data_IF_764870053951
#
_entry.id   IF_764870053951
#
_cell.length_a   1.000
_cell.length_b   1.000
_cell.length_c   1.000
_cell.angle_alpha   90.00
_cell.angle_beta   90.00
_cell.angle_gamma   90.00
#
_symmetry.space_group_name_H-M   'P 1'
#
loop_
_entity.id
_entity.type
_entity.pdbx_description
1 polymer ?
#
# COMPACT_ATOMS: atom_id res chain seq x y z
N UNK A 1 4.85 -1.05 -19.54
CA UNK A 1 5.00 -1.85 -18.45
C UNK A 1 5.84 -2.93 -19.15
N UNK A 2 6.91 -3.64 -18.29
CA UNK A 2 7.25 -5.16 -18.68
C UNK A 2 6.24 -5.98 -17.80
N UNK A 3 6.56 -7.27 -17.76
CA UNK A 3 5.80 -8.36 -16.81
C UNK A 3 6.50 -8.02 -15.42
N UNK A 4 7.17 -8.16 -15.41
CA UNK A 4 8.30 -7.66 -14.17
C UNK A 4 7.57 -6.40 -13.73
N UNK A 5 7.51 -5.18 -14.32
CA UNK A 5 7.12 -3.57 -13.94
C UNK A 5 5.68 -3.61 -13.05
N UNK A 6 4.75 -5.04 -14.31
CA UNK A 6 3.45 -5.35 -13.79
C UNK A 6 3.09 -5.75 -12.65
N UNK A 7 4.69 -6.97 -12.13
CA UNK A 7 4.44 -7.51 -11.14
C UNK A 7 4.23 -6.93 -10.09
N UNK A 8 5.40 -5.75 -10.03
CA UNK A 8 6.01 -5.15 -8.53
C UNK A 8 4.53 -4.17 -8.83
N UNK A 9 4.11 -3.64 -9.85
CA UNK A 9 3.16 -2.40 -9.38
C UNK A 9 1.92 -2.95 -8.99
N UNK A 10 1.62 -3.98 -8.89
CA UNK A 10 0.20 -5.31 -8.17
C UNK A 10 0.94 -5.14 -6.59
N UNK A 11 2.04 -5.62 -6.45
CA UNK A 11 2.36 -5.30 -4.96
C UNK A 11 2.27 -4.19 -4.50
N UNK A 12 2.80 -2.81 -5.02
CA UNK A 12 2.55 -1.47 -4.47
C UNK A 12 1.18 -1.10 -4.66
N UNK A 13 0.34 -1.55 -5.66
CA UNK A 13 -1.10 -1.57 -5.18
C UNK A 13 -1.53 -2.18 -4.00
N UNK A 14 -1.53 -3.33 -3.80
CA UNK A 14 -2.31 -4.13 -2.65
C UNK A 14 -1.49 -3.23 -1.50
N UNK A 15 -0.09 -3.26 -1.43
CA UNK A 15 0.32 -2.80 0.09
C UNK A 15 -0.83 -0.82 0.01
N UNK A 16 -0.83 -0.58 -1.06
CA UNK A 16 -2.01 0.89 -0.73
C UNK A 16 -3.10 0.27 -0.37
N UNK A 17 -3.79 -0.62 -1.36
CA UNK A 17 -4.96 -0.92 -0.69
C UNK A 17 -4.90 -1.23 0.83
N UNK A 18 -4.21 -2.25 1.42
CA UNK A 18 -3.94 -2.44 2.39
C UNK A 18 -3.95 -1.16 3.96
N UNK A 19 -3.38 -0.11 3.51
CA UNK A 19 -2.77 1.28 3.82
C UNK A 19 -4.13 1.63 4.12
N UNK A 20 -4.59 1.89 3.23
CA UNK A 20 -5.39 3.11 2.72
C UNK A 20 -7.42 2.68 3.59
N UNK A 21 -7.46 3.37 4.71
CA UNK A 21 -8.66 3.31 5.09
C UNK A 21 -9.59 4.97 5.25
N UNK A 22 -10.47 4.68 5.93
CA UNK A 22 -11.66 5.44 5.20
C UNK A 22 -11.22 6.71 4.26
N UNK A 23 -10.97 7.90 4.26
CA UNK A 23 -10.79 8.82 2.98
C UNK A 23 -9.72 8.52 2.27
N UNK A 24 -8.81 7.81 2.52
CA UNK A 24 -7.31 7.10 1.95
C UNK A 24 -8.06 6.54 0.71
N UNK A 25 -9.32 5.46 1.49
CA UNK A 25 -9.45 4.63 0.64
C UNK A 25 -10.48 5.69 -0.67
N UNK A 26 -11.13 6.37 -0.36
CA UNK A 26 -12.30 7.30 -1.18
C UNK A 26 -11.11 7.81 -2.31
N UNK A 27 -10.16 8.45 -1.96
CA UNK A 27 -9.40 9.02 -2.66
C UNK A 27 -8.68 8.16 -3.55
N UNK A 28 -8.01 7.25 -3.07
CA UNK A 28 -7.55 6.17 -4.23
C UNK A 28 -8.33 5.75 -5.10
N UNK A 29 -9.80 5.83 -4.64
CA UNK A 29 -10.83 5.23 -5.61
C UNK A 29 -11.23 5.81 -6.49
N UNK A 30 -11.05 7.15 -6.29
CA UNK A 30 -11.49 8.74 -7.06
C UNK A 30 -10.67 8.92 -7.88
N UNK A 31 -9.42 8.83 -7.49
CA UNK A 31 -8.14 8.66 -8.53
C UNK A 31 -8.37 7.55 -9.83
N UNK A 32 -8.65 6.62 -9.34
CA UNK A 32 -8.52 5.86 -10.73
C UNK A 32 -9.90 5.87 -11.28
N UNK A 33 -10.74 6.14 -10.74
CA UNK A 33 -12.11 6.60 -11.68
C UNK A 33 -11.94 7.80 -12.33
N UNK A 34 -11.16 9.07 -11.96
CA UNK A 34 -10.82 9.82 -12.52
C UNK A 34 -10.20 9.93 -14.42
N UNK A 35 -9.41 8.97 -14.16
CA UNK A 35 -8.44 8.35 -15.46
C UNK A 35 -9.40 7.75 -16.27
N UNK A 36 -10.44 6.37 -15.59
CA UNK A 36 -10.99 5.40 -15.90
C UNK A 36 -12.47 5.97 -16.82
N UNK A 37 -13.24 7.06 -16.61
CA UNK A 37 -14.41 7.44 -16.70
C UNK A 37 -14.67 8.76 -16.89
N UNK A 38 -14.29 9.56 -17.65
CA UNK A 38 -14.58 10.91 -18.34
C UNK A 38 -15.27 11.75 -17.35
N UNK A 39 -16.89 11.05 -17.81
CA UNK A 39 -17.93 11.86 -17.19
C UNK A 39 -17.99 11.17 -15.60
N UNK A 40 -17.26 10.92 -14.75
CA UNK A 40 -16.98 10.38 -13.36
C UNK A 40 -16.97 11.81 -12.52
N UNK A 41 -17.50 11.79 -11.79
CA UNK A 41 -18.10 13.24 -10.83
C UNK A 41 -17.59 12.67 -9.61
N UNK A 42 -16.37 13.00 -8.38
CA UNK A 42 -16.81 12.55 -6.92
C UNK A 42 -17.57 13.61 -6.60
N UNK A 43 -18.17 13.90 -5.43
CA UNK A 43 -19.11 14.71 -4.40
C UNK A 43 -18.17 14.62 -3.24
N UNK A 44 -17.84 15.42 -2.64
CA UNK A 44 -17.28 16.27 -1.81
C UNK A 44 -18.45 16.54 -0.77
N UNK A 45 -17.76 16.21 0.81
CA UNK A 45 -18.76 17.25 1.70
C UNK A 45 -18.48 18.46 1.80
N UNK A 46 -19.66 19.07 1.85
CA UNK A 46 -19.48 20.57 2.01
C UNK A 46 -20.10 20.84 3.31
N UNK A 47 -19.00 21.11 4.37
CA UNK A 47 -19.34 22.08 5.90
C UNK A 47 -20.75 20.77 6.56
N UNK A 48 -21.69 21.66 7.03
CA UNK A 48 -22.70 20.72 7.60
C UNK A 48 -23.51 19.92 6.69
N UNK A 49 -23.86 20.13 5.27
CA UNK A 49 -24.69 19.68 4.22
C UNK A 49 -23.83 18.19 4.00
N UNK A 50 -22.98 17.61 4.50
CA UNK A 50 -22.72 16.50 4.01
C UNK A 50 -22.50 16.09 2.20
N UNK A 51 -22.32 15.11 1.80
CA UNK A 51 -22.07 14.52 0.62
C UNK A 51 -23.00 13.92 -0.21
N UNK A 52 -24.32 14.27 0.84
CA UNK A 52 -25.46 13.33 0.44
C UNK A 52 -25.61 12.17 -0.07
N UNK A 53 -24.74 11.39 0.67
CA UNK A 53 -24.36 10.33 0.91
C UNK A 53 -24.19 9.08 -0.86
N UNK A 54 -23.31 10.53 -1.38
CA UNK A 54 -22.69 10.10 -2.75
C UNK A 54 -21.58 10.53 -2.81
N UNK A 55 -20.72 9.31 -2.81
CA UNK A 55 -19.39 9.65 -3.22
C UNK A 55 -18.76 9.85 -4.27
N UNK A 56 -19.58 9.44 -5.58
CA UNK A 56 -19.53 9.61 -6.74
C UNK A 56 -20.65 9.34 -7.85
N UNK A 57 -20.33 9.87 -8.95
CA UNK A 57 -21.07 9.13 -10.04
C UNK A 57 -20.66 9.39 -11.45
N UNK A 58 -21.72 8.59 -12.53
CA UNK A 58 -21.40 9.05 -13.72
C UNK A 58 -22.85 9.23 -14.07
N UNK A 59 -23.15 10.64 -14.37
CA UNK A 59 -24.51 11.04 -14.18
C UNK A 59 -25.10 10.90 -15.42
N UNK A 60 -24.77 10.75 -17.01
CA UNK A 60 -24.87 10.38 -17.86
C UNK A 60 -25.71 9.00 -18.31
N UNK A 61 -24.94 7.84 -17.41
CA UNK A 61 -25.58 6.64 -17.49
C UNK A 61 -26.25 6.33 -15.77
N UNK A 62 -26.43 7.17 -15.30
CA UNK A 62 -27.28 7.27 -13.95
C UNK A 62 -26.51 5.97 -12.79
N UNK A 63 -25.01 5.98 -12.92
CA UNK A 63 -24.58 4.81 -12.24
C UNK A 63 -23.82 5.90 -10.92
N UNK A 64 -23.93 5.06 -9.79
CA UNK A 64 -23.80 5.87 -8.51
C UNK A 64 -23.11 4.93 -7.62
N UNK A 65 -21.50 5.67 -6.67
CA UNK A 65 -20.84 5.07 -6.12
C UNK A 65 -20.53 5.64 -4.17
N UNK A 66 -20.75 4.84 -3.60
CA UNK A 66 -20.76 4.30 -2.24
C UNK A 66 -19.60 3.88 -1.67
N UNK A 67 -18.82 4.78 -1.22
CA UNK A 67 -17.47 3.87 -0.32
C UNK A 67 -16.91 3.48 0.99
N UNK A 68 -16.51 2.76 1.22
CA UNK A 68 -16.55 1.93 2.29
C UNK A 68 -15.26 1.47 2.76
N UNK A 69 -14.53 1.93 3.68
CA UNK A 69 -13.23 1.06 3.93
C UNK A 69 -12.87 1.17 5.58
N UNK A 70 -13.63 0.63 6.21
CA UNK A 70 -13.87 0.25 7.70
C UNK A 70 -12.19 0.04 8.01
N UNK A 71 -11.47 0.23 9.48
CA UNK A 71 -10.64 -0.29 9.90
C UNK A 71 -10.51 -1.92 9.81
N UNK A 72 -12.04 -2.52 10.21
CA UNK A 72 -11.41 -4.03 10.40
C UNK A 72 -13.03 -4.56 9.72
N UNK A 73 -12.76 -5.36 9.19
CA UNK A 73 -14.33 -5.49 8.29
C UNK A 73 -14.87 -7.09 8.41
N UNK A 74 -13.50 -7.99 8.78
CA UNK A 74 -14.20 -9.04 9.51
C UNK A 74 -15.10 -9.14 10.86
N UNK A 75 -14.76 -8.23 12.10
CA UNK A 75 -15.47 -8.12 12.90
C UNK A 75 -16.85 -7.80 12.87
N UNK A 76 -17.56 -7.27 11.85
CA UNK A 76 -18.80 -6.58 11.79
C UNK A 76 -19.19 -6.94 10.23
N UNK A 77 -19.56 -7.81 9.21
CA UNK A 77 -20.19 -8.54 8.36
C UNK A 77 -21.78 -7.04 8.55
N UNK A 78 -21.63 -7.49 9.48
CA UNK A 78 -23.74 -7.12 10.18
C UNK A 78 -23.24 -5.11 9.95
N UNK A 79 -22.58 -4.17 10.12
CA UNK A 79 -22.23 -3.13 9.64
C UNK A 79 -21.70 -2.80 8.43
N UNK A 80 -21.36 -3.71 7.58
CA UNK A 80 -21.22 -3.43 6.23
C UNK A 80 -22.87 -3.42 5.35
N UNK A 81 -23.42 -4.31 5.93
CA UNK A 81 -24.65 -4.36 5.73
C UNK A 81 -25.71 -3.65 6.09
N UNK A 82 -26.04 -2.91 7.42
CA UNK A 82 -26.20 -1.45 7.87
C UNK A 82 -26.28 -0.77 7.04
N UNK A 83 -24.77 -0.49 6.89
CA UNK A 83 -24.04 0.97 5.68
C UNK A 83 -24.73 0.90 4.74
N UNK A 84 -24.45 -0.35 4.19
CA UNK A 84 -25.01 0.05 2.59
C UNK A 84 -26.83 0.61 2.48
N UNK A 85 -27.16 -0.40 3.59
CA UNK A 85 -28.94 0.14 3.29
C UNK A 85 -29.24 1.32 4.02
N UNK A 86 -28.67 2.02 5.04
CA UNK A 86 -28.48 3.08 5.20
C UNK A 86 -28.19 4.09 4.46
N UNK A 87 -26.80 3.98 4.27
CA UNK A 87 -26.34 5.09 2.91
C UNK A 87 -27.47 5.08 1.72
N UNK A 88 -27.51 3.68 0.76
CA UNK A 88 -28.46 3.64 -0.57
C UNK A 88 -30.01 4.34 -0.44
N UNK A 89 -30.13 4.36 0.92
CA UNK A 89 -31.83 4.66 1.08
C UNK A 89 -31.47 6.45 1.02
N UNK A 90 -30.45 7.34 1.62
CA UNK A 90 -30.25 8.59 1.79
C UNK A 90 -29.90 8.97 0.14
N UNK A 91 -28.94 8.54 -0.25
CA UNK A 91 -29.06 8.60 -1.95
C UNK A 91 -29.55 8.62 -2.62
N UNK A 92 -30.87 7.51 -2.76
CA UNK A 92 -31.75 7.65 -3.09
C UNK A 92 -33.21 8.61 -2.67
N UNK A 93 -33.33 9.13 -1.85
CA UNK A 93 -34.01 10.11 -0.97
C UNK A 93 -33.40 11.28 -1.75
N UNK A 94 -32.41 11.70 -2.59
CA UNK A 94 -31.56 12.57 -2.74
C UNK A 94 -31.22 12.57 -4.38
N UNK A 95 -30.99 12.06 -4.91
CA UNK A 95 -30.82 11.85 -5.96
C UNK A 95 -31.16 10.85 -6.92
N UNK A 96 -32.23 11.67 -8.49
CA UNK A 96 -32.41 10.25 -8.77
C UNK A 96 -32.37 10.85 -10.29
N UNK A 97 -32.66 9.76 -11.69
CA UNK A 97 -33.05 8.68 -11.11
C UNK A 97 -31.28 8.18 -11.28
N UNK A 98 -31.68 6.74 -10.43
CA UNK A 98 -30.28 5.94 -10.16
C UNK A 98 -30.74 4.38 -10.99
N UNK A 99 -30.20 4.48 -11.75
CA UNK A 99 -30.05 3.34 -13.00
C UNK A 99 -29.30 1.98 -12.36
N UNK A 100 -27.72 2.56 -12.04
CA UNK A 100 -27.20 1.24 -11.20
C UNK A 100 -26.05 2.06 -10.30
N UNK A 101 -25.96 0.94 -9.14
CA UNK A 101 -25.76 0.96 -7.91
C UNK A 101 -24.59 0.52 -7.59
N UNK A 102 -23.43 1.29 -6.94
CA UNK A 102 -21.81 -0.09 -6.97
C UNK A 102 -21.78 0.47 -5.27
N UNK A 103 -21.60 -0.36 -4.18
CA UNK A 103 -21.00 0.01 -3.29
C UNK A 103 -19.79 -0.88 -3.42
N UNK A 104 -18.94 0.52 -3.01
CA UNK A 104 -17.23 -0.02 -2.96
C UNK A 104 -16.27 -0.11 -2.10
N UNK A 105 -16.00 -1.64 -1.65
CA UNK A 105 -15.42 -1.87 -0.59
C UNK A 105 -13.68 -2.01 -0.22
N UNK A 106 -13.13 -1.61 0.55
CA UNK A 106 -12.05 -2.26 1.15
C UNK A 106 -11.84 -3.54 1.52
N UNK A 107 -12.05 -4.60 1.11
CA UNK A 107 -12.13 -6.57 1.20
C UNK A 107 -10.69 -6.40 1.79
N UNK A 108 -9.50 -5.79 1.48
CA UNK A 108 -8.11 -6.26 1.33
C UNK A 108 -8.05 -7.64 0.86
N UNK A 109 -8.84 -8.04 -0.20
CA UNK A 109 -8.69 -9.37 -0.82
C UNK A 109 -9.44 -10.15 0.07
N UNK A 110 -10.00 -10.04 1.28
CA UNK A 110 -10.54 -11.34 2.15
C UNK A 110 -11.75 -11.88 1.24
N UNK A 111 -12.41 -11.15 1.02
CA UNK A 111 -14.10 -10.87 0.10
C UNK A 111 -15.17 -10.76 0.92
N UNK A 112 -16.00 -10.86 0.07
CA UNK A 112 -17.18 -10.61 1.22
C UNK A 112 -18.13 -11.50 2.00
N UNK A 113 -18.78 -11.47 2.72
CA UNK A 113 -20.01 -12.24 3.06
C UNK A 113 -21.12 -12.67 2.33
N UNK A 114 -21.80 -13.27 2.43
CA UNK A 114 -23.13 -13.57 1.44
C UNK A 114 -23.79 -12.76 2.18
N UNK A 115 -24.34 -12.61 3.32
CA UNK A 115 -25.12 -11.46 3.80
C UNK A 115 -25.22 -10.12 2.76
N UNK A 116 -23.69 -9.65 2.35
CA UNK A 116 -23.42 -8.47 1.89
C UNK A 116 -23.98 -8.56 0.49
N UNK A 117 -23.99 -10.21 -0.08
CA UNK A 117 -24.66 -9.85 -1.39
C UNK A 117 -26.25 -10.24 -1.83
N UNK A 118 -26.64 -10.72 -0.54
CA UNK A 118 -27.83 -10.93 -0.55
C UNK A 118 -28.84 -9.48 -0.33
N UNK A 119 -28.15 -8.49 0.49
CA UNK A 119 -28.65 -6.84 0.86
C UNK A 119 -28.54 -6.44 -0.33
N UNK A 120 -27.26 -6.40 -1.28
CA UNK A 120 -27.10 -5.93 -2.40
C UNK A 120 -28.67 -6.05 -3.38
N UNK A 121 -28.39 -7.70 -3.37
CA UNK A 121 -29.91 -7.69 -4.61
C UNK A 121 -30.60 -7.63 -4.44
N UNK A 122 -31.57 -7.53 -2.71
CA UNK A 122 -32.76 -6.71 -2.24
C UNK A 122 -32.77 -5.16 -2.63
N UNK A 123 -31.32 -4.37 -2.63
CA UNK A 123 -31.75 -3.24 -2.91
C UNK A 123 -32.46 -3.35 -4.70
N UNK A 124 -31.35 -3.91 -5.23
CA UNK A 124 -31.21 -4.30 -6.80
C UNK A 124 -33.03 -4.45 -7.28
N UNK A 125 -33.70 -4.93 -6.83
CA UNK A 125 -35.00 -5.71 -6.48
C UNK A 125 -35.91 -5.06 -5.95
N UNK A 126 -35.92 -4.18 -5.14
CA UNK A 126 -36.82 -3.15 -4.50
C UNK A 126 -37.23 -2.07 -5.23
N UNK A 127 -35.85 -1.40 -5.31
CA UNK A 127 -35.77 -0.12 -6.43
C UNK A 127 -35.59 -0.05 -7.73
N UNK A 128 -35.93 -1.70 -8.71
CA UNK A 128 -35.93 -2.02 -9.45
C UNK A 128 -34.56 -1.66 -10.37
N UNK A 129 -33.60 -1.32 -9.73
CA UNK A 129 -32.32 -1.20 -10.58
C UNK A 129 -32.13 -1.75 -12.00
N UNK A 130 -31.13 -1.28 -12.90
CA UNK A 130 -30.84 -1.63 -13.90
C UNK A 130 -29.60 -3.12 -13.35
N UNK A 131 -28.56 -2.21 -12.11
CA UNK A 131 -27.58 -3.36 -11.65
C UNK A 131 -27.76 -2.69 -10.24
N UNK A 132 -27.41 -3.40 -9.77
CA UNK A 132 -26.06 -3.11 -8.23
C UNK A 132 -25.43 -4.37 -7.82
N UNK A 133 -24.23 -3.94 -7.31
CA UNK A 133 -23.47 -4.93 -6.85
C UNK A 133 -21.81 -4.17 -5.82
N UNK A 134 -21.36 -4.94 -5.41
CA UNK A 134 -19.85 -4.53 -4.67
C UNK A 134 -19.14 -4.11 -5.75
N UNK A 135 -17.54 -3.33 -5.60
CA UNK A 135 -16.86 -3.51 -6.02
C UNK A 135 -15.46 -3.33 -5.02
N UNK A 136 -15.19 -4.47 -4.84
CA UNK A 136 -13.61 -5.11 -4.31
C UNK A 136 -12.72 -4.47 -4.46
N UNK A 137 -11.34 -4.64 -3.61
CA UNK A 137 -9.62 -4.28 -3.88
C UNK A 137 -9.32 -5.35 -5.54
N UNK A 138 -10.04 -6.32 -5.47
CA UNK A 138 -9.88 -6.92 -6.59
C UNK A 138 -10.34 -6.01 -8.10
N UNK A 139 -11.29 -5.63 -7.62
CA UNK A 139 -11.95 -4.87 -8.54
C UNK A 139 -11.02 -3.81 -9.16
N UNK A 140 -11.33 -2.99 -7.80
CA UNK A 140 -10.02 -1.44 -8.18
C UNK A 140 -8.89 -2.41 -8.92
N UNK A 141 -8.19 -2.97 -8.60
CA UNK A 141 -6.96 -3.62 -8.91
C UNK A 141 -6.87 -4.08 -10.63
N UNK A 142 -8.03 -4.54 -10.86
CA UNK A 142 -8.73 -4.63 -12.35
C UNK A 142 -8.52 -3.55 -13.22
N UNK A 143 -9.24 -2.55 -12.39
CA UNK A 143 -9.15 -1.14 -12.76
C UNK A 143 -8.38 -0.27 -13.22
N UNK A 144 -7.48 -0.37 -12.48
CA UNK A 144 -6.44 0.12 -12.25
C UNK A 144 -5.62 -0.06 -13.51
N UNK A 145 -5.40 -1.78 -13.56
CA UNK A 145 -4.32 -2.39 -14.45
C UNK A 145 -4.95 -2.24 -15.96
N UNK A 146 -6.25 -1.43 -16.34
CA UNK A 146 -6.76 -1.49 -17.61
C UNK A 146 -6.80 -0.12 -18.02
N UNK A 147 -5.98 0.85 -17.22
CA UNK A 147 -5.37 2.28 -17.50
C UNK A 147 -4.02 1.94 -18.00
N UNK A 148 -3.84 3.12 -18.54
CA UNK A 148 -2.36 3.19 -19.76
C UNK A 148 -0.97 3.30 -18.22
N UNK A 149 0.14 2.79 -19.00
CA UNK A 149 1.11 3.00 -17.88
C UNK A 149 1.33 4.63 -17.30
N UNK A 150 1.39 5.73 -17.55
CA UNK A 150 1.38 6.56 -17.14
C UNK A 150 0.42 7.01 -16.48
N UNK A 151 -0.99 7.17 -16.64
CA UNK A 151 -1.88 6.69 -15.50
C UNK A 151 -1.80 5.84 -14.46
N UNK A 152 -1.30 4.56 -14.13
CA UNK A 152 -1.02 3.90 -13.21
C UNK A 152 0.28 4.17 -12.16
N UNK A 153 1.09 5.00 -13.08
CA UNK A 153 2.41 5.56 -12.44
C UNK A 153 1.67 6.65 -11.43
N UNK A 154 0.68 7.74 -11.89
CA UNK A 154 -0.16 8.80 -11.11
C UNK A 154 -0.52 7.97 -10.38
N UNK A 155 -0.83 7.03 -10.35
CA UNK A 155 -1.92 6.61 -9.14
C UNK A 155 -0.76 5.93 -8.10
N UNK A 156 0.02 5.05 -8.58
CA UNK A 156 1.04 4.11 -7.25
C UNK A 156 2.22 4.58 -7.37
N UNK A 157 2.68 5.71 -8.07
CA UNK A 157 4.35 6.77 -8.26
C UNK A 157 4.59 5.80 -8.77
N UNK A 158 6.11 6.59 -8.99
CA UNK A 158 7.02 5.74 -10.22
C UNK A 158 7.69 4.56 -9.17
N UNK A 159 8.46 3.36 -9.29
CA UNK A 159 8.99 2.66 -8.79
C UNK A 159 10.72 3.19 -8.31
N UNK A 160 10.93 3.20 -7.06
CA UNK A 160 12.20 3.55 -6.54
C UNK A 160 13.00 2.59 -7.25
N UNK A 161 14.54 3.05 -7.59
CA UNK A 161 15.49 2.27 -8.91
C UNK A 161 16.45 2.83 -7.97
N UNK A 162 17.07 1.56 -7.07
CA UNK A 162 18.67 2.13 -6.98
C UNK A 162 19.49 2.17 -8.28
N UNK A 163 19.32 1.13 -9.38
CA UNK A 163 20.49 1.16 -10.16
C UNK A 163 20.13 2.53 -11.23
N UNK A 164 19.12 3.26 -11.06
CA UNK A 164 19.11 4.54 -11.92
C UNK A 164 20.07 5.61 -11.15
N UNK A 165 20.11 5.39 -9.85
CA UNK A 165 20.71 6.53 -8.93
C UNK A 165 22.28 6.60 -9.47
N UNK A 166 23.30 8.06 -10.31
CA UNK A 166 23.99 7.87 -9.90
C UNK A 166 24.88 8.24 -8.63
N UNK A 167 24.07 8.90 -7.99
CA UNK A 167 24.78 9.51 -6.27
C UNK A 167 23.77 9.93 -5.57
N UNK A 168 23.56 9.44 -4.02
CA UNK A 168 22.44 9.69 -3.40
C UNK A 168 22.47 11.23 -2.77
N UNK A 169 21.36 11.86 -2.83
CA UNK A 169 20.76 12.84 -2.27
C UNK A 169 21.28 12.80 -1.11
N UNK A 170 22.09 13.35 -0.51
CA UNK A 170 22.72 13.88 1.09
C UNK A 170 21.46 14.85 1.60
N UNK A 171 20.90 15.49 0.88
CA UNK A 171 19.27 15.98 1.73
C UNK A 171 18.43 15.38 2.16
N UNK A 172 17.84 14.22 0.81
CA UNK A 172 17.27 13.34 0.97
C UNK A 172 17.43 12.78 2.35
N UNK A 173 18.66 12.15 1.97
CA UNK A 173 19.35 10.72 3.01
C UNK A 173 18.67 11.17 4.57
N UNK A 174 19.51 12.56 4.66
CA UNK A 174 19.41 13.05 5.86
C UNK A 174 17.57 13.41 6.47
N UNK A 175 17.01 13.72 5.56
CA UNK A 175 15.73 13.63 6.30
C UNK A 175 15.07 12.31 6.27
N UNK A 176 15.42 11.01 5.62
CA UNK A 176 15.19 9.81 6.12
C UNK A 176 15.84 9.56 6.99
N UNK A 177 17.49 9.30 7.19
CA UNK A 177 17.47 9.12 8.72
C UNK A 177 16.77 10.10 10.33
N UNK A 178 17.08 11.17 9.67
CA UNK A 178 16.36 12.14 10.83
C UNK A 178 14.52 11.65 11.14
N UNK A 179 13.80 10.87 9.96
CA UNK A 179 12.58 10.84 10.40
C UNK A 179 12.92 9.22 10.79
N UNK A 180 13.37 8.23 10.26
CA UNK A 180 13.63 7.13 11.14
C UNK A 180 14.15 7.48 12.46
N UNK A 181 14.91 7.93 12.80
CA UNK A 181 15.59 8.22 14.12
C UNK A 181 14.19 8.99 15.11
N UNK A 182 13.00 9.77 14.92
CA UNK A 182 12.31 9.77 15.33
C UNK A 182 11.14 8.97 15.87
N UNK A 183 10.86 7.82 14.87
CA UNK A 183 10.17 6.77 14.77
C UNK A 183 9.34 6.29 16.34
N UNK A 184 7.65 6.19 16.94
CA UNK A 184 8.30 5.68 18.55
C UNK A 184 8.16 4.44 18.24
N UNK A 185 9.37 3.59 18.29
CA UNK A 185 9.43 2.17 18.25
C UNK A 185 10.69 2.01 19.42
N UNK A 186 10.10 0.81 20.15
CA UNK A 186 10.73 -0.05 21.20
C UNK A 186 11.52 -1.18 21.51
N UNK A 187 12.39 -1.50 22.13
CA UNK A 187 12.85 -2.74 22.19
C UNK A 187 13.90 -3.39 20.88
N UNK A 188 15.27 -2.93 20.62
CA UNK A 188 16.10 -3.78 19.51
C UNK A 188 16.54 -5.16 20.21
N UNK A 189 16.48 -5.84 19.87
CA UNK A 189 17.71 -7.05 20.07
C UNK A 189 18.56 -7.31 19.64
N UNK A 190 20.09 -7.25 19.67
CA UNK A 190 20.98 -7.55 19.35
C UNK A 190 21.31 -8.85 18.50
N UNK A 191 21.55 -8.67 17.07
CA UNK A 191 21.57 -9.96 16.15
C UNK A 191 22.73 -10.28 16.35
N UNK A 192 22.65 -11.93 16.40
CA UNK A 192 23.90 -12.81 16.11
C UNK A 192 24.64 -12.61 14.91
N UNK A 193 25.78 -12.70 14.82
CA UNK A 193 26.28 -12.30 14.01
C UNK A 193 26.41 -13.75 13.07
N UNK A 194 25.93 -13.52 11.74
CA UNK A 194 25.68 -15.04 11.19
C UNK A 194 26.49 -14.71 9.92
N UNK A 195 27.20 -15.57 8.94
CA UNK A 195 27.52 -15.04 8.02
C UNK A 195 26.59 -15.19 6.79
N UNK A 196 26.42 -13.82 6.03
CA UNK A 196 24.86 -13.50 4.86
C UNK A 196 25.68 -14.75 3.48
N UNK A 197 24.59 -15.46 3.58
CA UNK A 197 24.08 -16.17 2.49
C UNK A 197 23.07 -15.24 1.87
N UNK A 198 23.23 -14.33 0.67
CA UNK A 198 22.79 -13.54 0.18
C UNK A 198 21.15 -14.22 -0.27
N UNK A 199 21.48 -14.95 -1.24
CA UNK A 199 20.51 -15.36 -1.96
C UNK A 199 19.57 -16.59 -1.64
N UNK A 200 20.58 -17.08 -0.46
CA UNK A 200 19.46 -18.08 0.28
C UNK A 200 18.79 -17.28 1.60
N UNK A 201 19.09 -15.90 1.44
CA UNK A 201 17.94 -15.18 2.78
C UNK A 201 17.12 -14.56 1.93
N UNK A 202 17.55 -14.52 0.00
CA UNK A 202 16.27 -13.46 -0.54
C UNK A 202 14.86 -14.85 -0.44
N UNK A 203 15.42 -16.50 -0.50
CA UNK A 203 14.56 -17.30 -0.87
C UNK A 203 14.23 -17.49 0.46
N UNK A 204 14.78 -17.76 1.71
CA UNK A 204 14.32 -17.66 2.89
C UNK A 204 12.80 -16.96 2.94
N UNK A 205 13.29 -15.55 3.02
CA UNK A 205 12.28 -14.26 2.94
C UNK A 205 11.02 -14.05 2.07
N UNK A 206 11.17 -15.31 1.11
CA UNK A 206 10.07 -15.44 0.40
C UNK A 206 10.13 -13.99 -0.71
N UNK A 207 11.41 -13.56 -0.98
CA UNK A 207 10.65 -12.24 -1.92
C UNK A 207 11.13 -12.47 -3.54
N UNK A 208 10.70 -11.91 -3.95
CA UNK A 208 10.40 -11.54 -5.44
C UNK A 208 11.68 -11.08 -6.34
N UNK A 209 11.95 -11.44 -7.18
CA UNK A 209 12.92 -11.09 -8.16
C UNK A 209 12.91 -9.55 -8.24
N UNK A 210 11.88 -8.96 -8.39
CA UNK A 210 12.31 -7.39 -8.21
C UNK A 210 12.52 -6.46 -7.13
N UNK A 211 12.43 -7.61 -6.23
CA UNK A 211 12.92 -6.87 -4.58
C UNK A 211 14.30 -7.35 -4.07
N UNK A 212 14.40 -8.39 -4.82
CA UNK A 212 15.74 -8.92 -4.74
C UNK A 212 16.86 -7.91 -5.97
N UNK A 213 16.80 -7.87 -6.79
CA UNK A 213 17.20 -7.04 -7.54
C UNK A 213 17.40 -5.99 -7.17
N UNK A 214 16.74 -4.85 -6.18
CA UNK A 214 16.61 -3.83 -5.73
C UNK A 214 17.50 -3.84 -4.28
N UNK A 215 17.55 -4.31 -3.30
CA UNK A 215 18.58 -5.09 -2.72
C UNK A 215 19.77 -4.93 -3.17
N UNK A 216 19.75 -6.23 -4.44
CA UNK A 216 21.01 -6.00 -5.09
C UNK A 216 21.90 -4.91 -5.29
N UNK A 217 20.83 -4.10 -6.41
CA UNK A 217 21.31 -2.80 -6.71
C UNK A 217 21.88 -1.52 -5.24
N UNK A 218 20.55 -1.39 -4.62
CA UNK A 218 21.34 -0.58 -3.36
C UNK A 218 22.24 -0.91 -2.70
N UNK A 219 23.12 -2.17 -2.58
CA UNK A 219 23.79 -2.91 -2.04
C UNK A 219 25.15 -2.04 -2.72
N UNK A 220 25.08 -1.74 -4.68
CA UNK A 220 26.12 -1.22 -4.82
C UNK A 220 26.28 0.30 -4.63
N UNK A 221 25.20 1.07 -3.80
CA UNK A 221 25.41 2.34 -3.08
C UNK A 221 25.94 2.17 -1.90
N UNK A 222 26.58 1.69 -1.21
CA UNK A 222 26.88 1.33 0.42
C UNK A 222 28.21 2.12 0.30
N UNK A 223 28.89 2.50 -0.84
CA UNK A 223 30.07 3.16 -0.40
C UNK A 223 29.51 4.50 -0.20
N UNK A 224 28.67 5.27 -0.59
CA UNK A 224 28.36 6.84 -0.50
C UNK A 224 27.27 6.67 0.62
N UNK A 225 26.78 5.71 1.14
CA UNK A 225 26.09 5.55 2.46
C UNK A 225 26.99 5.28 3.56
N UNK A 226 27.57 4.16 3.44
CA UNK A 226 28.92 4.67 4.83
C UNK A 226 29.87 6.07 4.44
N UNK A 227 30.34 6.27 3.39
CA UNK A 227 30.99 8.01 3.60
C UNK A 227 30.02 8.50 4.26
N UNK A 228 28.68 9.05 3.82
CA UNK A 228 27.79 9.61 4.99
C UNK A 228 27.71 9.84 6.16
N UNK A 229 27.50 8.30 6.70
CA UNK A 229 27.32 7.45 7.83
C UNK A 229 28.82 8.30 8.73
N UNK A 230 29.74 7.89 8.14
CA UNK A 230 31.35 7.93 9.43
C UNK A 230 31.13 9.97 8.82
N UNK A 231 31.10 10.59 8.12
CA UNK A 231 31.02 12.03 8.08
C UNK A 231 29.77 12.74 9.00
N UNK A 232 28.96 11.83 9.48
CA UNK A 232 27.88 12.68 10.41
C UNK A 232 28.11 12.37 11.93
N UNK A 233 28.79 11.06 12.12
CA UNK A 233 29.12 10.62 13.56
C UNK A 233 29.62 8.81 13.91
N UNK A 234 30.31 8.94 14.57
CA UNK A 234 30.19 7.51 14.54
C UNK A 234 29.66 6.80 15.17
N UNK A 235 28.24 7.22 15.76
CA UNK A 235 27.37 6.41 16.52
C UNK A 235 25.92 6.29 15.53
N UNK A 236 25.58 6.94 14.52
CA UNK A 236 24.82 7.31 13.66
C UNK A 236 24.25 5.64 12.96
N UNK A 237 25.46 5.10 12.68
CA UNK A 237 25.22 3.46 12.21
C UNK A 237 24.79 2.73 12.59
N UNK A 238 25.06 2.82 14.00
CA UNK A 238 24.62 1.83 14.97
C UNK A 238 23.48 2.35 15.20
N UNK A 239 23.03 3.62 15.46
CA UNK A 239 21.58 3.82 16.14
C UNK A 239 20.69 3.47 15.18
N UNK A 240 21.20 4.17 13.66
CA UNK A 240 19.95 3.67 12.55
C UNK A 240 19.92 2.07 12.47
N UNK A 241 21.06 1.47 12.84
CA UNK A 241 20.75 0.04 12.63
C UNK A 241 19.91 -0.72 13.32
N UNK A 242 20.09 -0.42 14.62
CA UNK A 242 18.96 -0.21 16.06
C UNK A 242 17.35 0.23 15.56
N UNK A 243 17.11 1.08 14.87
CA UNK A 243 15.95 1.52 14.28
C UNK A 243 15.18 0.89 13.14
N UNK A 244 16.18 0.39 12.26
CA UNK A 244 15.69 -0.24 11.24
C UNK A 244 15.20 -1.59 12.01
N UNK A 245 15.96 -2.33 12.33
CA UNK A 245 15.45 -3.68 13.34
C UNK A 245 14.33 -3.55 13.82
N UNK A 246 14.43 -2.25 14.57
CA UNK A 246 12.99 -2.36 14.95
C UNK A 246 11.91 -2.07 14.40
N UNK A 247 11.81 -1.54 13.15
CA UNK A 247 11.05 -0.69 12.64
C UNK A 247 10.23 -2.46 11.70
N UNK A 248 11.19 -3.29 10.92
CA UNK A 248 11.40 -4.60 11.03
C UNK A 248 10.79 -5.47 11.58
N UNK A 249 11.11 -5.77 13.26
CA UNK A 249 10.78 -6.53 13.89
C UNK A 249 9.07 -6.31 14.35
N UNK A 250 8.65 -4.89 14.58
CA UNK A 250 7.56 -4.44 14.49
C UNK A 250 6.63 -5.22 13.15
N UNK A 251 6.65 -4.53 12.07
CA UNK A 251 6.07 -4.78 10.84
C UNK A 251 6.22 -6.19 10.79
N UNK A 252 7.10 -7.20 10.95
CA UNK A 252 7.10 -8.80 10.47
C UNK A 252 6.17 -9.04 11.41
N UNK A 253 5.26 -8.84 12.77
CA UNK A 253 4.44 -9.34 13.13
C UNK A 253 3.31 -9.75 12.14
N UNK A 254 2.84 -9.00 11.42
CA UNK A 254 1.79 -9.33 10.74
C UNK A 254 1.92 -9.06 8.81
N UNK A 255 3.06 -9.29 8.70
CA UNK A 255 3.87 -9.41 7.20
C UNK A 255 4.49 -10.05 6.79
N UNK A 256 4.85 -10.55 5.79
CA UNK A 256 5.72 -11.38 5.24
C UNK A 256 6.35 -11.24 3.82
N UNK A 257 7.35 -11.58 3.34
CA UNK A 257 7.96 -11.31 1.91
C UNK A 257 8.11 -10.13 0.91
N UNK A 258 7.11 -9.94 0.10
CA UNK A 258 6.90 -8.44 -0.65
C UNK A 258 6.69 -7.57 0.31
N UNK A 259 5.30 -7.81 1.06
CA UNK A 259 4.64 -7.07 1.58
C UNK A 259 4.83 -6.38 2.77
N UNK A 260 6.08 -7.09 3.40
CA UNK A 260 6.86 -6.78 4.49
C UNK A 260 7.99 -6.27 4.13
N UNK A 261 8.51 -6.31 3.22
CA UNK A 261 9.60 -5.25 2.13
C UNK A 261 9.12 -3.53 2.03
N UNK A 262 7.86 -3.70 1.31
CA UNK A 262 7.00 -2.28 1.08
C UNK A 262 6.80 -2.16 2.42
N UNK A 263 6.04 -2.92 3.32
CA UNK A 263 5.42 -2.04 4.92
C UNK A 263 6.98 -1.20 5.45
N UNK A 264 8.43 -1.75 5.43
CA UNK A 264 9.35 -1.10 6.14
C UNK A 264 9.65 0.16 5.05
N UNK A 265 9.83 -0.30 3.59
CA UNK A 265 9.75 1.05 3.00
C UNK A 265 9.44 2.20 3.29
N UNK A 266 7.81 1.81 3.51
CA UNK A 266 6.78 2.91 3.29
C UNK A 266 6.84 3.56 4.48
N UNK A 267 7.33 2.74 6.07
CA UNK A 267 7.23 3.08 7.23
C UNK A 267 8.29 4.03 7.58
N UNK A 268 9.64 3.91 7.17
CA UNK A 268 10.92 4.57 7.12
C UNK A 268 11.16 5.53 6.03
N UNK A 269 10.29 5.85 5.05
CA UNK A 269 10.07 6.78 3.71
C UNK A 269 9.19 7.84 5.21
N UNK A 270 9.51 9.28 4.81
CA UNK A 270 9.20 10.75 5.43
C UNK A 270 7.92 11.03 4.57
N UNK A 271 8.28 10.50 3.25
CA UNK A 271 7.29 10.83 1.62
C UNK A 271 7.40 9.93 1.03
N UNK A 272 6.93 9.29 0.34
CA UNK A 272 5.98 8.74 -0.89
C UNK A 272 6.95 8.92 -2.19
N UNK A 273 7.38 9.90 -2.37
CA UNK A 273 8.29 9.96 -3.92
C UNK A 273 9.44 9.21 -3.61
N UNK A 274 9.54 8.97 -5.11
CA UNK A 274 10.78 7.56 -5.07
C UNK A 274 11.99 7.59 -5.32
N UNK A 275 12.49 9.31 -4.22
CA UNK A 275 14.02 9.03 -4.25
C UNK A 275 14.05 8.74 -2.50
N UNK A 276 12.81 9.43 -1.77
CA UNK A 276 12.93 8.87 -0.42
C UNK A 276 12.84 7.32 -0.36
N UNK A 277 11.56 6.52 -1.01
CA UNK A 277 11.80 5.42 -0.94
C UNK A 277 13.34 4.52 -1.37
N UNK A 278 13.77 5.37 -2.40
CA UNK A 278 15.14 4.68 -3.19
C UNK A 278 15.91 4.57 -1.94
N UNK A 279 16.62 5.72 -1.39
CA UNK A 279 17.26 6.08 0.18
C UNK A 279 16.98 5.38 1.04
N UNK A 280 15.53 4.69 1.37
CA UNK A 280 15.18 4.07 2.88
C UNK A 280 15.64 2.20 2.03
N UNK A 281 15.82 2.19 0.59
CA UNK A 281 16.05 0.79 0.18
C UNK A 281 17.53 0.14 0.43
N UNK A 282 18.05 1.82 -0.46
CA UNK A 282 19.73 1.68 0.31
C UNK A 282 20.37 1.53 1.53
N UNK A 283 19.48 2.03 2.59
CA UNK A 283 19.75 1.86 4.01
C UNK A 283 19.28 0.55 4.33
N UNK A 284 18.05 -0.12 3.93
CA UNK A 284 17.82 -1.02 4.25
C UNK A 284 19.09 -2.46 3.42
N UNK A 285 19.26 -2.20 2.52
CA UNK A 285 20.28 -2.84 1.80
C UNK A 285 21.51 -3.43 2.93
N UNK A 286 21.88 -2.10 3.68
CA UNK A 286 22.91 -2.02 4.09
C UNK A 286 22.54 -3.72 5.23
N UNK A 287 21.57 -3.15 6.26
CA UNK A 287 21.21 -4.06 7.20
C UNK A 287 20.47 -5.13 6.87
N UNK A 288 20.53 -5.82 5.40
CA UNK A 288 19.55 -7.15 4.93
C UNK A 288 21.47 -7.48 5.03
N UNK A 289 22.54 -7.04 4.72
CA UNK A 289 23.93 -7.87 4.70
C UNK A 289 24.57 -7.56 5.93
N UNK A 290 23.97 -6.99 6.96
CA UNK A 290 24.69 -7.12 8.38
C UNK A 290 23.60 -7.60 8.89
N UNK A 291 22.86 -8.60 8.63
CA UNK A 291 21.93 -9.39 9.14
C UNK A 291 21.08 -8.90 10.43
N UNK A 292 20.55 -7.88 10.25
CA UNK A 292 19.83 -6.64 11.30
C UNK A 292 18.40 -6.65 10.63
N UNK A 293 18.05 -6.90 9.23
CA UNK A 293 17.00 -6.67 8.98
C UNK A 293 16.73 -8.31 8.07
N UNK A 294 15.70 -8.88 8.29
CA UNK A 294 15.10 -10.25 7.53
C UNK A 294 15.76 -11.23 7.76
N UNK A 295 15.22 -12.25 7.68
CA UNK A 295 15.83 -13.68 9.05
C UNK A 295 16.63 -14.68 8.40
N UNK A 296 18.08 -15.01 8.77
CA UNK A 296 18.37 -15.86 8.12
C UNK A 296 18.50 -17.49 7.94
N UNK A 297 18.71 -17.99 7.34
CA UNK A 297 18.48 -19.51 6.90
C UNK A 297 18.98 -20.29 8.18
N UNK A 298 18.22 -20.89 8.95
CA UNK A 298 19.16 -21.65 9.85
C UNK A 298 19.82 -22.89 9.75
N UNK A 299 21.15 -22.39 9.49
CA UNK A 299 22.04 -23.91 9.36
C UNK A 299 21.21 -25.22 9.77
N UNK A 300 20.63 -25.32 9.05
CA UNK A 300 19.91 -27.08 9.29
C UNK A 300 20.61 -28.41 9.98
N UNK A 301 20.92 -28.63 11.41
CA UNK A 301 21.65 -29.39 11.58
C UNK A 301 21.20 -30.55 10.21
N UNK A 302 21.82 -31.13 9.99
CA UNK A 302 22.19 -32.13 8.49
C UNK A 302 22.18 -33.15 9.35
N UNK A 303 20.89 -34.00 9.52
CA UNK A 303 20.61 -35.35 9.67
C UNK A 303 19.08 -35.84 9.10
#
# INVERSE_FOLDING_TARGET
MNPQEKALARIIFQNKIHRSKGQAFEDLFTSIMNYLEPDFQAIKPWGNIGDRKNDGYIKSKGIFFQVYAPEDLQKSYTDAVNKLKKDFNGLYAQWNPIYEFYFVVNDEYQGLNADCENAIQEIKNNYKLKNAGFLTAKDMENRLFSLNDDQIFSIIGFFPDPAKIKQLDYNILNEVIKHIMQLPIGKSTASEIVLPDWDKKIQFNQLSKPIASWLNNGYYQLHDLEKYLKNNSDFLADSLRDKMNEIYLETKKNREGDDLFWEIVNKASPRTEKMYQTSVIVIMSKYFETCDVFEEPKEGNSN
#
